data_IF_468101040695
#
_entry.id   IF_468101040695
#
_cell.length_a   1.000
_cell.length_b   1.000
_cell.length_c   1.000
_cell.angle_alpha   90.00
_cell.angle_beta   90.00
_cell.angle_gamma   90.00
#
_symmetry.space_group_name_H-M   'P 1'
#
loop_
_entity.id
_entity.type
_entity.pdbx_description
1 polymer ?
#
# COMPACT_ATOMS: atom_id res chain seq x y z
N UNK A 1 12.88 -9.48 3.13
CA UNK A 1 14.00 -9.24 2.69
C UNK A 1 14.25 -7.80 2.02
N UNK A 2 15.01 -6.56 2.35
CA UNK A 2 14.76 -5.40 1.89
C UNK A 2 16.08 -5.23 0.67
N UNK A 3 16.46 -4.94 -0.16
CA UNK A 3 17.57 -4.36 -1.00
C UNK A 3 17.70 -3.14 -1.08
N UNK A 4 18.33 -2.47 -0.34
CA UNK A 4 18.71 -1.05 -1.11
C UNK A 4 19.76 -1.35 -2.17
N UNK A 5 19.36 -1.32 -3.45
CA UNK A 5 20.01 -1.31 -4.29
C UNK A 5 20.97 0.22 -4.17
N UNK A 6 22.14 -0.16 -5.31
CA UNK A 6 23.26 0.93 -4.99
C UNK A 6 22.49 2.14 -5.75
N UNK A 7 20.87 2.55 -6.44
CA UNK A 7 20.87 2.85 -7.13
C UNK A 7 19.77 4.17 -6.10
N UNK A 8 20.24 5.39 -5.75
CA UNK A 8 19.48 5.89 -4.69
C UNK A 8 17.81 6.09 -5.35
N UNK A 9 17.11 6.24 -6.44
CA UNK A 9 16.21 6.57 -6.70
C UNK A 9 15.49 4.93 -7.22
N UNK A 10 16.04 3.85 -6.89
CA UNK A 10 14.87 2.65 -7.16
C UNK A 10 14.60 1.94 -5.53
N UNK A 11 14.37 1.17 -5.28
CA UNK A 11 13.84 0.01 -4.24
C UNK A 11 13.90 -1.08 -4.77
N UNK A 12 14.36 -2.23 -4.63
CA UNK A 12 13.82 -3.37 -4.90
C UNK A 12 13.03 -4.06 -3.15
N UNK A 13 11.98 -4.71 -3.00
CA UNK A 13 11.30 -5.21 -2.02
C UNK A 13 11.58 -6.60 -2.75
N UNK A 14 11.91 -7.64 -1.97
CA UNK A 14 12.00 -9.71 -1.90
C UNK A 14 10.91 -9.69 -0.88
N UNK A 15 9.92 -10.30 -1.38
CA UNK A 15 9.30 -11.20 0.05
C UNK A 15 9.10 -12.64 -0.04
N UNK A 16 9.64 -13.33 0.88
CA UNK A 16 9.96 -14.94 1.39
C UNK A 16 8.85 -14.96 2.13
N UNK A 17 8.78 -16.16 2.00
CA UNK A 17 7.88 -17.35 2.82
C UNK A 17 8.66 -17.67 4.66
N UNK A 18 8.09 -17.20 5.39
CA UNK A 18 8.96 -17.39 6.91
C UNK A 18 8.72 -18.77 7.14
N UNK A 19 9.65 -19.56 7.77
CA UNK A 19 9.14 -20.69 8.05
C UNK A 19 8.07 -21.79 8.76
N UNK A 20 7.40 -20.83 9.24
CA UNK A 20 6.39 -21.41 9.83
C UNK A 20 4.77 -20.71 8.63
N UNK A 21 4.34 -22.53 8.26
CA UNK A 21 3.49 -22.48 7.35
C UNK A 21 2.33 -22.47 8.72
N UNK A 22 1.04 -21.95 8.49
CA UNK A 22 -0.33 -22.35 8.27
C UNK A 22 -1.73 -21.07 8.19
N UNK A 23 -1.15 -19.81 8.30
CA UNK A 23 -1.68 -18.72 8.09
C UNK A 23 -1.74 -18.21 6.27
N UNK A 24 -3.19 -18.10 5.93
CA UNK A 24 -2.85 -17.69 4.35
C UNK A 24 -2.36 -16.19 4.54
N UNK A 25 -1.32 -15.90 3.85
CA UNK A 25 -1.37 -14.10 3.43
C UNK A 25 -0.48 -13.83 2.46
N UNK A 26 -0.35 -12.90 2.09
CA UNK A 26 -0.73 -11.92 0.70
C UNK A 26 0.82 -13.11 0.02
N UNK A 27 1.92 -13.32 0.73
CA UNK A 27 3.14 -13.78 -0.08
C UNK A 27 2.44 -15.20 -0.76
N UNK A 28 1.59 -16.01 0.14
CA UNK A 28 1.38 -17.16 0.20
C UNK A 28 -0.33 -17.28 -0.88
N UNK A 29 -0.68 -15.79 -1.23
CA UNK A 29 -1.84 -16.50 -1.99
C UNK A 29 -0.85 -15.78 -3.41
N UNK A 30 0.08 -14.79 -3.65
CA UNK A 30 0.63 -14.63 -4.95
C UNK A 30 1.14 -16.10 -5.26
N UNK A 31 1.40 -17.13 -4.31
CA UNK A 31 2.31 -17.90 -5.00
C UNK A 31 1.57 -18.53 -5.44
N UNK A 32 0.34 -18.91 -4.90
CA UNK A 32 -0.63 -19.59 -5.42
C UNK A 32 -1.12 -19.11 -6.84
N UNK A 33 -1.61 -17.65 -6.75
CA UNK A 33 -2.18 -17.18 -7.78
C UNK A 33 -1.25 -17.02 -9.50
N UNK A 34 -0.11 -17.04 -8.89
CA UNK A 34 0.81 -16.87 -10.14
C UNK A 34 1.75 -18.33 -10.32
N UNK A 35 1.23 -19.29 -9.31
CA UNK A 35 1.86 -21.11 -9.91
C UNK A 35 3.45 -20.85 -9.61
N UNK A 36 3.59 -19.71 -8.57
CA UNK A 36 5.17 -19.62 -8.05
C UNK A 36 5.82 -18.90 -7.89
N UNK A 37 7.38 -18.42 -7.80
CA UNK A 37 7.64 -17.17 -7.89
C UNK A 37 7.35 -16.02 -8.83
N UNK A 38 7.35 -14.88 -8.67
CA UNK A 38 7.05 -13.60 -9.84
C UNK A 38 6.96 -12.85 -9.45
N UNK A 39 7.15 -11.27 -10.36
CA UNK A 39 6.85 -10.41 -9.58
C UNK A 39 5.52 -9.70 -9.64
N UNK A 40 5.46 -9.25 -8.01
CA UNK A 40 4.03 -9.46 -7.44
C UNK A 40 3.65 -7.36 -7.97
N UNK A 41 4.16 -6.51 -7.68
CA UNK A 41 3.84 -5.11 -8.42
C UNK A 41 5.14 -4.24 -8.37
N UNK A 42 4.97 -2.85 -9.15
CA UNK A 42 5.39 -1.94 -9.98
C UNK A 42 4.61 -0.74 -8.70
N UNK A 43 6.24 -0.16 -8.39
CA UNK A 43 5.43 1.11 -7.66
C UNK A 43 5.99 2.26 -8.42
N UNK A 44 5.48 2.82 -8.36
CA UNK A 44 5.38 4.62 -9.54
C UNK A 44 5.07 5.83 -8.00
N UNK A 45 6.51 6.68 -8.18
CA UNK A 45 6.13 7.54 -7.43
C UNK A 45 5.85 8.68 -8.16
N UNK A 46 4.98 9.79 -7.01
CA UNK A 46 4.18 10.75 -7.69
C UNK A 46 4.58 11.51 -6.57
N UNK A 47 4.25 13.19 -6.75
CA UNK A 47 4.41 14.48 -5.57
C UNK A 47 2.95 14.83 -5.13
N UNK A 48 1.50 14.31 -6.04
CA UNK A 48 0.57 14.39 -5.94
C UNK A 48 -0.52 13.34 -6.52
N UNK A 49 -0.48 12.49 -5.07
CA UNK A 49 -1.36 11.04 -5.63
C UNK A 49 -2.53 10.82 -5.52
N UNK A 50 -3.19 11.74 -4.75
CA UNK A 50 -4.37 11.95 -5.20
C UNK A 50 -5.03 12.93 -6.41
N UNK A 51 -4.57 13.60 -7.24
CA UNK A 51 -4.77 13.88 -8.22
C UNK A 51 -4.81 12.75 -9.14
N UNK A 52 -3.66 12.48 -9.07
CA UNK A 52 -3.27 11.08 -9.75
C UNK A 52 -4.05 10.13 -9.32
N UNK A 53 -4.48 9.38 -8.54
CA UNK A 53 -5.63 8.48 -8.57
C UNK A 53 -6.54 8.89 -9.03
N UNK A 54 -7.22 9.90 -8.68
CA UNK A 54 -8.19 10.61 -9.59
C UNK A 54 -8.24 10.85 -10.94
N UNK A 55 -7.09 10.62 -11.61
CA UNK A 55 -7.20 10.92 -12.86
C UNK A 55 -7.09 9.63 -13.69
N UNK A 56 -6.33 8.20 -12.98
CA UNK A 56 -5.93 7.36 -13.22
C UNK A 56 -7.85 6.53 -13.19
N UNK A 57 -8.27 6.78 -11.91
CA UNK A 57 -9.68 6.51 -12.32
C UNK A 57 -10.50 6.59 -13.43
N UNK A 58 -10.33 8.33 -13.36
CA UNK A 58 -11.07 8.76 -14.78
C UNK A 58 -10.62 8.06 -16.02
N UNK A 59 -9.22 7.65 -16.00
CA UNK A 59 -8.98 6.77 -17.52
C UNK A 59 -9.48 5.21 -17.44
N UNK A 60 -10.38 4.92 -16.27
CA UNK A 60 -10.97 3.14 -16.19
C UNK A 60 -10.07 2.71 -16.16
N UNK A 61 -8.86 2.86 -15.02
CA UNK A 61 -7.91 2.21 -13.85
C UNK A 61 -8.82 1.99 -12.22
N UNK A 62 -8.75 0.76 -11.94
CA UNK A 62 -9.51 0.59 -11.36
C UNK A 62 -8.68 -0.05 -9.42
N UNK A 63 -8.49 0.61 -8.54
CA UNK A 63 -8.30 0.74 -7.56
C UNK A 63 -8.38 -0.02 -6.40
N UNK A 64 -8.26 -1.08 -5.13
CA UNK A 64 -8.75 -1.55 -4.33
C UNK A 64 -9.60 -0.71 -3.25
N UNK A 65 -10.43 -0.37 -3.05
CA UNK A 65 -11.40 0.65 -2.09
C UNK A 65 -11.18 0.02 -0.23
N UNK A 66 -10.17 0.15 0.28
CA UNK A 66 -10.08 0.24 1.75
C UNK A 66 -11.57 0.09 2.44
N UNK A 67 -12.07 -0.86 3.18
CA UNK A 67 -12.91 -0.49 4.38
C UNK A 67 -13.02 0.76 4.93
N UNK A 68 -14.07 1.56 5.23
CA UNK A 68 -14.92 2.71 6.08
C UNK A 68 -13.87 2.56 7.42
N UNK A 69 -13.85 1.57 7.92
CA UNK A 69 -12.80 0.74 9.11
C UNK A 69 -11.78 1.47 9.32
N UNK A 70 -10.78 1.24 8.28
CA UNK A 70 -9.82 1.83 8.02
C UNK A 70 -9.27 2.97 8.50
N UNK A 71 -10.19 4.02 7.75
CA UNK A 71 -10.41 5.26 7.87
C UNK A 71 -10.27 6.00 9.15
N UNK A 72 -11.55 5.18 9.91
CA UNK A 72 -12.04 5.44 11.32
C UNK A 72 -10.87 5.56 12.21
N UNK A 73 -9.93 4.64 11.91
CA UNK A 73 -9.09 4.27 12.72
C UNK A 73 -7.64 5.15 12.42
N UNK A 74 -7.85 5.36 10.92
CA UNK A 74 -6.40 6.13 10.66
C UNK A 74 -6.41 7.62 11.27
N UNK A 75 -7.61 8.16 11.55
CA UNK A 75 -7.73 9.57 12.53
C UNK A 75 -7.36 9.60 13.70
N UNK A 76 -7.28 8.33 14.46
CA UNK A 76 -7.23 8.01 15.86
C UNK A 76 -5.57 7.88 15.77
N UNK A 77 -4.71 7.31 14.73
CA UNK A 77 -3.37 6.47 14.95
C UNK A 77 -2.88 7.62 14.16
N UNK A 78 -3.14 8.78 13.54
CA UNK A 78 -2.55 9.83 12.57
C UNK A 78 -2.95 11.17 12.77
N UNK A 79 -2.14 12.46 13.38
CA UNK A 79 -2.63 13.37 13.44
C UNK A 79 -2.25 13.96 11.94
N UNK A 80 -3.75 14.12 11.28
CA UNK A 80 -3.83 14.18 9.74
C UNK A 80 -3.21 15.71 9.34
N UNK A 81 -3.04 16.59 10.60
CA UNK A 81 -2.74 17.98 10.23
C UNK A 81 -1.16 17.82 10.19
N UNK A 82 -0.55 17.17 10.60
CA UNK A 82 0.83 16.92 9.83
C UNK A 82 1.08 16.08 8.86
N UNK A 83 0.24 15.67 8.32
CA UNK A 83 0.47 15.20 7.14
C UNK A 83 -0.02 15.77 5.83
N UNK A 84 -0.67 17.38 6.22
CA UNK A 84 -1.39 17.76 5.10
C UNK A 84 -2.51 17.00 4.09
N UNK A 85 -3.52 16.40 4.81
CA UNK A 85 -4.07 15.43 3.59
C UNK A 85 -5.53 15.66 4.50
N UNK A 86 -6.71 15.44 3.61
CA UNK A 86 -8.14 15.57 3.99
C UNK A 86 -8.52 13.94 4.12
N UNK A 87 -9.20 13.79 5.11
CA UNK A 87 -9.54 12.20 5.59
C UNK A 87 -10.49 12.02 4.47
N UNK A 88 -11.76 13.24 3.93
CA UNK A 88 -12.79 13.25 2.85
C UNK A 88 -11.89 12.58 1.63
N UNK A 89 -10.85 13.31 1.28
CA UNK A 89 -10.07 13.22 -0.24
C UNK A 89 -9.62 11.33 -0.15
N UNK A 90 -9.15 11.01 1.18
CA UNK A 90 -8.18 10.05 1.41
C UNK A 90 -9.62 8.78 1.35
N UNK A 91 -10.36 8.63 1.80
CA UNK A 91 -11.31 8.01 1.49
C UNK A 91 -12.01 7.99 0.48
N UNK A 92 -12.56 9.12 -0.47
CA UNK A 92 -12.86 8.88 -1.76
C UNK A 92 -11.74 8.59 -2.93
N UNK A 93 -10.62 8.17 -2.75
CA UNK A 93 -9.57 7.98 -3.44
C UNK A 93 -9.13 6.62 -3.45
N UNK A 94 -9.18 6.30 -2.63
CA UNK A 94 -8.87 5.06 -1.67
C UNK A 94 -7.34 5.27 -1.05
N UNK A 95 -6.73 6.12 -1.02
CA UNK A 95 -5.14 6.50 -0.50
C UNK A 95 -4.90 5.88 0.69
N UNK A 96 -3.92 4.90 1.28
CA UNK A 96 -4.30 4.71 2.67
C UNK A 96 -2.31 5.66 3.08
N UNK A 97 -2.26 5.55 4.34
CA UNK A 97 -1.36 6.49 5.11
C UNK A 97 -0.59 5.84 6.01
N UNK A 98 0.82 5.50 6.13
CA UNK A 98 1.93 5.21 6.92
C UNK A 98 2.39 6.67 7.67
N UNK A 99 2.63 6.54 8.56
CA UNK A 99 3.58 7.66 9.45
C UNK A 99 4.85 6.90 9.22
N UNK A 100 6.18 7.95 9.22
CA UNK A 100 7.09 7.38 9.61
C UNK A 100 7.66 8.49 10.81
N UNK A 101 8.13 7.23 11.78
CA UNK A 101 8.73 7.82 13.22
C UNK A 101 10.33 7.74 13.32
N UNK A 102 10.75 8.30 13.91
CA UNK A 102 12.61 8.43 14.25
C UNK A 102 12.35 7.42 15.55
N UNK A 103 13.62 7.43 15.66
CA UNK A 103 14.09 6.21 17.58
C UNK A 103 13.65 6.73 18.26
N UNK A 104 12.73 8.39 18.53
CA UNK A 104 12.43 9.09 19.51
C UNK A 104 10.98 9.17 19.63
N UNK A 105 10.36 8.50 18.34
CA UNK A 105 8.46 8.29 17.94
C UNK A 105 7.87 9.57 17.94
N UNK A 106 8.97 10.70 17.29
CA UNK A 106 8.99 11.76 16.59
C UNK A 106 8.28 11.61 15.48
N UNK A 107 7.18 11.73 14.74
CA UNK A 107 6.89 11.71 13.04
C UNK A 107 7.81 12.80 12.55
N UNK A 108 8.91 12.02 11.46
CA UNK A 108 9.58 12.24 10.36
C UNK A 108 9.21 12.42 8.92
N UNK A 109 8.01 12.17 8.58
CA UNK A 109 7.49 12.14 7.53
C UNK A 109 5.60 11.13 7.48
N UNK A 110 5.67 11.01 6.35
CA UNK A 110 4.73 10.03 5.99
C UNK A 110 4.42 8.96 4.60
N UNK A 111 4.31 8.20 4.50
CA UNK A 111 4.12 7.51 3.19
C UNK A 111 2.60 7.32 2.69
N UNK A 112 2.18 7.75 2.33
CA UNK A 112 0.89 7.50 0.72
C UNK A 112 0.82 6.78 -0.03
N UNK A 113 0.24 5.63 -0.08
CA UNK A 113 -0.07 4.67 -1.23
C UNK A 113 -1.49 4.11 -1.54
N UNK A 114 -1.98 3.92 -2.94
CA UNK A 114 -2.70 3.32 -3.15
C UNK A 114 -2.56 2.18 -4.13
N UNK A 115 -3.74 1.14 -4.58
CA UNK A 115 -2.89 -0.14 -5.02
C UNK A 115 -3.91 -0.39 -6.33
N UNK A 116 -4.11 -0.78 -7.21
CA UNK A 116 -4.81 -1.24 -8.11
C UNK A 116 -5.35 -2.56 -8.03
N UNK A 117 -6.62 -3.14 -8.29
CA UNK A 117 -6.72 -4.23 -8.70
C UNK A 117 -5.97 -4.94 -9.76
N UNK A 118 -5.78 -6.10 -9.58
CA UNK A 118 -4.87 -7.15 -9.83
C UNK A 118 -5.29 -7.07 -11.75
N UNK A 119 -3.76 -6.62 -12.25
CA UNK A 119 -4.14 -6.33 -14.00
C UNK A 119 -4.38 -7.32 -14.70
N UNK A 120 -3.87 -8.73 -14.02
CA UNK A 120 -4.54 -9.58 -14.70
C UNK A 120 -5.20 -10.89 -13.94
N UNK A 121 -5.90 -11.58 -14.96
CA UNK A 121 -7.06 -12.73 -14.43
C UNK A 121 -6.08 -13.37 -13.46
N UNK A 122 -4.81 -14.10 -13.49
CA UNK A 122 -3.81 -15.08 -13.30
C UNK A 122 -2.58 -13.92 -13.22
N UNK A 123 -1.75 -14.46 -11.87
CA UNK A 123 -0.66 -14.24 -11.58
C UNK A 123 -0.97 -12.67 -10.46
N UNK A 124 -1.90 -12.44 -9.59
CA UNK A 124 -2.00 -11.40 -8.87
C UNK A 124 -1.28 -10.26 -8.81
N UNK A 125 -0.65 -9.62 -10.01
CA UNK A 125 -0.15 -8.79 -10.18
C UNK A 125 -1.13 -7.41 -10.28
N UNK A 126 -0.39 -6.32 -9.82
CA UNK A 126 -0.72 -5.24 -9.21
C UNK A 126 0.13 -3.84 -9.75
N UNK A 127 -0.58 -2.49 -9.73
CA UNK A 127 0.46 -1.63 -9.49
C UNK A 127 0.23 -0.68 -8.23
N UNK A 128 1.36 -0.51 -7.85
CA UNK A 128 1.08 0.74 -6.63
C UNK A 128 1.46 2.43 -7.25
N UNK A 129 0.85 3.12 -6.85
CA UNK A 129 0.90 4.48 -6.93
C UNK A 129 1.32 4.95 -5.33
N UNK A 130 2.74 5.42 -5.46
CA UNK A 130 3.38 6.04 -4.12
C UNK A 130 3.87 7.49 -3.97
N UNK A 131 3.51 8.13 -2.79
CA UNK A 131 3.99 9.72 -2.57
C UNK A 131 4.74 9.24 -1.47
N UNK A 132 5.80 9.82 -1.20
CA UNK A 132 6.47 10.43 0.07
C UNK A 132 6.85 11.83 0.67
N UNK A 133 6.12 12.24 1.44
CA UNK A 133 6.57 13.74 2.42
C UNK A 133 7.38 13.57 3.51
N UNK A 134 8.21 14.41 3.06
CA UNK A 134 9.12 14.82 4.32
C UNK A 134 10.23 13.66 3.95
N UNK A 135 10.86 13.49 5.05
CA UNK A 135 11.77 12.67 5.13
C UNK A 135 11.56 10.85 4.96
N UNK A 136 10.39 10.89 4.25
CA UNK A 136 9.41 9.44 3.85
C UNK A 136 10.23 8.49 3.83
N UNK A 137 11.23 7.40 3.95
CA UNK A 137 11.84 6.26 2.99
C UNK A 137 11.70 4.93 3.26
N UNK A 138 10.52 4.87 4.03
CA UNK A 138 10.20 3.51 4.25
C UNK A 138 9.03 2.83 3.35
N UNK A 139 8.99 1.33 3.42
CA UNK A 139 7.99 0.53 2.26
C UNK A 139 6.51 0.77 2.54
N UNK A 140 5.94 1.30 3.48
CA UNK A 140 4.81 1.04 4.30
C UNK A 140 4.00 -0.65 4.14
N UNK A 141 4.77 -0.87 4.88
CA UNK A 141 4.14 -2.41 5.30
C UNK A 141 3.01 -2.84 6.19
N UNK A 142 2.09 -0.97 7.17
CA UNK A 142 1.51 -1.45 7.75
C UNK A 142 0.30 -0.95 6.28
N UNK A 143 0.56 -0.09 5.79
CA UNK A 143 -0.16 0.04 4.47
C UNK A 143 -0.94 -1.64 3.54
N UNK A 144 0.28 -2.09 3.37
CA UNK A 144 0.21 -3.40 2.63
C UNK A 144 -0.58 -4.47 3.64
N UNK A 145 -0.20 -4.19 4.64
CA UNK A 145 -0.80 -5.32 5.79
C UNK A 145 -2.25 -4.83 6.03
N UNK A 146 -2.71 -3.67 6.08
CA UNK A 146 -4.24 -2.92 6.39
C UNK A 146 -4.74 -3.24 5.20
N UNK A 147 -4.63 -3.15 3.86
CA UNK A 147 -4.88 -3.61 3.09
C UNK A 147 -5.52 -5.04 2.43
N UNK A 148 -4.70 -6.07 2.91
CA UNK A 148 -5.17 -7.19 2.96
C UNK A 148 -5.77 -8.22 3.66
N UNK A 149 -5.78 -7.31 5.34
CA UNK A 149 -6.74 -7.41 6.05
C UNK A 149 -8.24 -7.26 5.70
N UNK A 150 -8.08 -5.98 5.01
CA UNK A 150 -9.12 -5.29 4.49
C UNK A 150 -10.34 -6.15 3.20
N UNK A 151 -9.05 -6.70 2.40
CA UNK A 151 -9.68 -7.28 1.43
C UNK A 151 -10.26 -8.68 2.25
N UNK A 152 -9.82 -9.29 3.00
CA UNK A 152 -10.20 -10.50 3.72
C UNK A 152 -11.44 -10.23 4.38
N UNK A 153 -11.78 -8.99 4.99
CA UNK A 153 -12.52 -9.01 5.92
C UNK A 153 -13.67 -8.58 4.72
N UNK A 154 -14.09 -7.93 3.39
CA UNK A 154 -14.69 -8.05 2.31
C UNK A 154 -15.16 -9.28 1.90
N UNK A 155 -14.22 -10.37 1.58
CA UNK A 155 -14.35 -11.35 0.98
C UNK A 155 -14.87 -12.41 2.15
N UNK A 156 -14.86 -12.41 3.80
CA UNK A 156 -16.00 -13.21 4.29
C UNK A 156 -17.62 -12.21 4.42
N UNK A 157 -17.60 -11.13 3.67
CA UNK A 157 -19.12 -10.81 4.24
C UNK A 157 -19.90 -11.03 2.44
N UNK A 158 -19.39 -12.08 1.62
CA UNK A 158 -19.58 -12.49 0.60
C UNK A 158 -20.09 -13.93 0.84
#
# INVERSE_FOLDING_TARGET
MFFEDTCPFSKLNLSELTKYYEEPNQVTRFLQANSGPGLQHIGFATDNITDVATTCCQNGIKFIDPPEAYYKTLSQRINLKHCSVDLEELKKTGVLVDKELDNKGDQIGSLLQIFTEPLFEKNGFFIELIERRDQSTGFGENNIKALWESLEMSHKLK
#
